data_IF_152184351610
#
_entry.id   IF_152184351610
#
_cell.length_a   1.000
_cell.length_b   1.000
_cell.length_c   1.000
_cell.angle_alpha   90.00
_cell.angle_beta   90.00
_cell.angle_gamma   90.00
#
_symmetry.space_group_name_H-M   'P 1'
#
loop_
_entity.id
_entity.type
_entity.pdbx_description
1 polymer ?
#
# COMPACT_ATOMS: atom_id res chain seq x y z
N UNK A 1 -3.78 9.26 17.31
CA UNK A 1 -4.80 9.54 16.41
C UNK A 1 -5.63 9.79 16.62
N UNK A 2 -6.90 11.07 15.84
CA UNK A 2 -8.68 11.22 16.69
C UNK A 2 -9.06 9.44 16.62
N UNK A 3 -9.62 9.43 17.63
CA UNK A 3 -10.52 8.04 18.27
C UNK A 3 -11.85 8.16 17.01
N UNK A 4 -12.38 9.49 16.45
CA UNK A 4 -13.70 9.37 15.71
C UNK A 4 -13.09 9.64 14.20
N UNK A 5 -11.91 8.91 13.19
CA UNK A 5 -11.85 8.72 12.25
C UNK A 5 -12.52 7.81 11.40
N UNK A 6 -13.80 8.11 10.90
CA UNK A 6 -14.57 6.71 10.08
C UNK A 6 -13.54 6.12 9.06
N UNK A 7 -12.64 6.53 8.75
CA UNK A 7 -11.29 5.71 7.75
C UNK A 7 -10.92 4.72 8.63
N UNK A 8 -10.52 4.70 9.31
CA UNK A 8 -9.64 3.84 10.43
C UNK A 8 -10.05 2.35 10.16
N UNK A 9 -11.11 1.86 10.02
CA UNK A 9 -10.89 0.66 9.53
C UNK A 9 -10.47 0.45 8.26
N UNK A 10 -10.94 1.32 7.17
CA UNK A 10 -10.18 1.01 6.10
C UNK A 10 -8.53 1.21 6.11
N UNK A 11 -8.08 2.17 6.52
CA UNK A 11 -6.39 3.20 6.97
C UNK A 11 -5.92 1.22 7.42
N UNK A 12 -6.46 0.87 8.53
CA UNK A 12 -6.11 -0.29 9.14
C UNK A 12 -5.19 -2.10 8.38
N UNK A 13 -6.46 -1.95 6.77
CA UNK A 13 -5.43 -2.47 5.95
C UNK A 13 -4.69 -2.21 4.99
N UNK A 14 -4.11 -0.96 4.91
CA UNK A 14 -3.22 -0.36 4.03
C UNK A 14 -1.98 0.04 5.13
N UNK A 15 -0.98 -0.67 3.87
CA UNK A 15 0.28 -0.75 4.50
C UNK A 15 1.46 0.35 3.25
N UNK A 16 2.24 0.50 4.36
CA UNK A 16 3.79 1.37 3.62
C UNK A 16 4.54 0.71 2.79
N UNK A 17 4.93 0.16 1.86
CA UNK A 17 5.73 -0.69 1.21
C UNK A 17 7.16 0.53 1.13
N UNK A 18 8.36 -0.57 1.14
CA UNK A 18 9.42 0.47 0.92
C UNK A 18 10.56 -0.67 0.35
N UNK A 19 11.04 -0.79 -0.98
CA UNK A 19 11.78 -1.71 -1.52
C UNK A 19 13.29 -0.53 -2.16
N UNK A 20 14.33 -1.14 -2.60
CA UNK A 20 15.32 -0.66 -2.45
C UNK A 20 15.86 -0.72 -4.33
N UNK A 21 16.28 -0.28 -5.09
CA UNK A 21 16.71 -0.15 -6.09
C UNK A 21 18.32 0.98 -6.41
N UNK A 22 18.91 -0.15 -7.07
CA UNK A 22 20.19 0.32 -7.07
C UNK A 22 20.83 -0.20 -8.72
N UNK A 23 20.07 0.50 -9.71
CA UNK A 23 20.44 0.52 -10.86
C UNK A 23 20.71 1.81 -11.58
N UNK A 24 20.90 2.15 -13.16
CA UNK A 24 20.96 3.35 -13.81
C UNK A 24 20.06 4.23 -13.59
N UNK A 25 18.91 3.71 -13.78
CA UNK A 25 17.68 4.62 -13.68
C UNK A 25 17.11 4.63 -12.71
N UNK A 26 16.88 4.12 -11.67
CA UNK A 26 16.39 4.37 -10.32
C UNK A 26 17.38 3.88 -8.78
N UNK A 27 17.74 4.86 -8.26
CA UNK A 27 18.57 4.90 -7.16
C UNK A 27 17.66 5.27 -6.01
N UNK A 28 17.93 4.23 -4.66
CA UNK A 28 17.55 4.72 -3.72
C UNK A 28 16.23 3.72 -3.25
N UNK A 29 15.55 4.02 -1.99
CA UNK A 29 14.42 3.80 -1.41
C UNK A 29 13.36 4.38 -1.99
N UNK A 30 12.23 3.56 -2.47
CA UNK A 30 11.44 4.09 -2.94
C UNK A 30 10.25 3.55 -2.13
N UNK A 31 8.82 3.96 -2.45
CA UNK A 31 7.84 4.20 -1.39
C UNK A 31 6.71 3.97 -2.30
N UNK A 32 5.83 2.74 -1.72
CA UNK A 32 4.75 2.39 -2.23
C UNK A 32 3.56 1.97 -0.92
N UNK A 33 2.42 1.81 -1.99
CA UNK A 33 1.15 1.68 -0.97
C UNK A 33 1.00 -0.08 -1.18
N UNK A 34 0.48 -1.08 -0.38
CA UNK A 34 -0.52 -1.86 -0.20
C UNK A 34 -1.41 -1.77 0.74
N UNK A 35 -2.20 -3.25 -0.16
CA UNK A 35 -3.70 -3.48 1.16
C UNK A 35 -3.73 -5.01 1.67
N UNK A 36 -3.97 -5.27 2.72
CA UNK A 36 -4.17 -6.60 3.18
C UNK A 36 -5.03 -7.23 2.55
N UNK A 37 -5.11 -8.40 1.83
CA UNK A 37 -6.25 -8.96 1.33
C UNK A 37 -6.06 -10.48 2.16
N UNK A 38 -5.51 -11.27 2.99
CA UNK A 38 -5.67 -12.39 3.50
C UNK A 38 -4.51 -12.28 4.88
N UNK A 39 -5.39 -13.29 5.36
CA UNK A 39 -4.34 -13.00 7.15
C UNK A 39 -4.80 -14.33 7.59
N UNK A 40 -3.81 -15.71 7.49
CA UNK A 40 -4.22 -16.73 8.32
C UNK A 40 -2.83 -17.27 9.00
N UNK A 41 -3.42 -17.62 9.76
CA UNK A 41 -2.22 -17.46 11.29
C UNK A 41 -0.84 -16.53 11.29
N UNK A 42 0.09 -17.44 11.03
CA UNK A 42 1.30 -16.03 11.04
C UNK A 42 1.70 -16.12 9.39
N UNK A 43 0.77 -15.68 8.31
CA UNK A 43 0.89 -15.71 7.24
C UNK A 43 -0.16 -14.59 6.48
N UNK A 44 0.85 -13.36 6.26
CA UNK A 44 0.06 -12.23 5.62
C UNK A 44 0.11 -11.74 4.22
N UNK A 45 -1.08 -11.81 3.64
CA UNK A 45 -0.37 -11.01 2.31
C UNK A 45 -1.38 -10.05 2.14
N UNK A 46 -0.88 -9.32 0.69
CA UNK A 46 -0.54 -8.02 0.65
C UNK A 46 -0.70 -8.03 -1.09
N UNK A 47 -1.58 -6.97 -1.50
CA UNK A 47 -1.53 -6.69 -3.11
C UNK A 47 -1.14 -4.83 -2.90
N UNK A 48 -0.34 -5.00 -4.15
CA UNK A 48 -0.04 -3.85 -4.11
C UNK A 48 0.33 -3.84 -6.15
N UNK A 49 0.90 -2.80 -7.15
CA UNK A 49 1.30 -2.37 -7.57
C UNK A 49 2.68 -3.21 -8.38
N UNK A 50 3.05 -4.07 -9.13
CA UNK A 50 4.22 -4.54 -9.56
C UNK A 50 5.51 -3.56 -9.63
N UNK A 51 5.34 -2.51 -10.24
CA UNK A 51 6.27 -1.07 -10.41
C UNK A 51 6.61 -0.66 -8.74
N UNK A 52 5.77 -1.44 -7.84
CA UNK A 52 6.56 -0.74 -6.46
C UNK A 52 7.64 -1.35 -5.93
N UNK A 53 7.87 -2.95 -6.62
CA UNK A 53 8.86 -3.23 -6.27
C UNK A 53 9.46 -3.98 -7.17
N UNK A 54 9.01 -3.57 -8.76
CA UNK A 54 9.74 -3.66 -9.96
C UNK A 54 10.14 -2.75 -10.67
N UNK A 55 11.41 -2.46 -11.04
CA UNK A 55 11.59 -1.89 -12.31
C UNK A 55 12.11 -2.47 -13.72
N UNK A 56 11.32 -2.34 -14.62
CA UNK A 56 11.61 -3.27 -15.81
C UNK A 56 11.14 -5.28 -15.34
N UNK A 57 12.53 -5.70 -15.78
CA UNK A 57 12.84 -7.11 -14.78
C UNK A 57 13.31 -6.93 -13.62
N UNK A 58 14.04 -6.03 -13.01
CA UNK A 58 15.15 -6.00 -11.63
C UNK A 58 14.32 -5.89 -10.39
N UNK A 59 13.86 -6.92 -9.78
CA UNK A 59 13.33 -6.78 -8.26
C UNK A 59 14.13 -5.48 -7.52
N UNK A 60 13.37 -5.17 -6.59
CA UNK A 60 14.30 -4.53 -6.15
C UNK A 60 14.71 -4.98 -4.68
N UNK A 61 15.06 -5.12 -3.80
CA UNK A 61 16.24 -5.20 -3.13
C UNK A 61 14.90 -5.01 -1.18
N UNK A 62 15.64 -5.85 -0.13
CA UNK A 62 14.99 -5.16 0.72
C UNK A 62 13.91 -4.77 1.29
N UNK A 63 12.90 -5.38 0.73
CA UNK A 63 11.75 -5.22 0.37
C UNK A 63 10.91 -4.95 2.01
N UNK A 64 10.35 -4.04 2.14
CA UNK A 64 9.83 -3.93 3.55
C UNK A 64 8.44 -3.57 3.80
N UNK A 65 7.27 -3.64 4.91
CA UNK A 65 6.30 -3.18 5.13
C UNK A 65 6.15 -2.66 6.52
N UNK A 66 5.11 -1.62 6.45
CA UNK A 66 4.98 -0.91 7.85
C UNK A 66 3.71 -0.68 7.54
N UNK A 67 2.69 -1.49 8.68
CA UNK A 67 2.00 -1.18 9.06
C UNK A 67 1.01 -0.24 9.86
N UNK A 68 -0.56 0.35 8.69
CA UNK A 68 -1.03 1.30 9.75
C UNK A 68 -1.60 0.66 11.48
N UNK A 69 -0.70 0.45 12.20
CA UNK A 69 -0.89 0.19 13.71
C UNK A 69 -1.10 1.45 14.52
N UNK A 70 -2.13 0.99 15.77
CA UNK A 70 -1.35 2.28 17.07
C UNK A 70 -0.90 1.38 18.17
N UNK A 71 0.57 1.80 17.68
CA UNK A 71 1.60 1.19 18.44
C UNK A 71 1.25 1.82 20.35
N UNK A 72 2.26 1.35 21.41
CA UNK A 72 2.18 1.97 22.35
C UNK A 72 3.18 3.60 22.66
N UNK A 73 3.04 4.91 23.18
CA UNK A 73 3.39 5.59 22.64
C UNK A 73 4.87 5.16 22.86
N UNK A 74 5.77 4.63 23.29
CA UNK A 74 6.92 4.74 23.83
C UNK A 74 7.32 3.68 22.03
N UNK A 75 6.61 2.95 21.28
CA UNK A 75 7.25 2.19 20.20
C UNK A 75 6.77 2.77 18.89
N UNK A 76 7.75 2.76 17.82
CA UNK A 76 7.47 3.06 16.56
C UNK A 76 6.52 2.00 15.85
N UNK A 77 6.16 2.32 14.66
CA UNK A 77 5.48 1.73 14.33
C UNK A 77 6.35 0.23 13.65
N UNK A 78 5.59 -1.01 13.40
CA UNK A 78 6.58 -2.22 13.46
C UNK A 78 6.37 -2.43 11.47
N UNK A 79 7.98 -2.65 11.22
CA UNK A 79 8.14 -3.04 9.52
C UNK A 79 8.69 -4.47 9.79
N UNK A 80 8.06 -4.92 8.93
CA UNK A 80 8.54 -6.55 8.34
C UNK A 80 9.22 -6.63 6.90
N UNK A 81 9.95 -7.52 6.82
CA UNK A 81 10.33 -7.63 5.47
C UNK A 81 9.65 -8.45 5.08
N UNK A 82 9.09 -8.05 3.80
CA UNK A 82 8.40 -9.15 2.87
C UNK A 82 8.96 -9.55 1.36
N UNK A 83 8.52 -10.56 1.11
CA UNK A 83 8.54 -11.44 0.33
C UNK A 83 7.66 -11.69 -1.06
N UNK A 84 7.99 -11.46 -2.90
CA UNK A 84 7.47 -11.95 -3.89
C UNK A 84 6.64 -13.23 -3.48
N UNK A 85 5.33 -13.34 -3.51
CA UNK A 85 4.66 -14.38 -3.53
C UNK A 85 4.21 -14.38 -5.35
N UNK A 86 3.67 -13.90 -5.67
CA UNK A 86 3.22 -13.73 -6.92
C UNK A 86 3.33 -12.36 -7.70
N UNK A 87 2.88 -12.46 -8.64
CA UNK A 87 2.74 -11.25 -9.72
C UNK A 87 2.13 -11.64 -11.26
N UNK A 88 1.37 -10.71 -11.78
CA UNK A 88 0.70 -10.81 -13.02
C UNK A 88 2.45 -10.77 -14.03
N UNK A 89 2.55 -10.96 -14.72
CA UNK A 89 3.44 -11.56 -16.22
C UNK A 89 3.58 -9.77 -16.46
N UNK A 90 5.83 -9.71 -16.01
CA UNK A 90 5.73 -8.10 -17.00
C UNK A 90 5.37 -7.97 -18.45
N UNK A 91 4.87 -8.57 -18.87
CA UNK A 91 3.92 -8.46 -20.70
C UNK A 91 3.00 -8.25 -20.18
N UNK A 92 2.74 -8.24 -19.40
CA UNK A 92 0.58 -7.82 -19.22
C UNK A 92 0.24 -6.50 -18.77
N UNK A 93 -0.69 -6.23 -19.22
CA UNK A 93 -1.15 -4.89 -18.87
C UNK A 93 -1.32 -4.49 -17.56
N UNK A 94 -1.93 -5.66 -16.88
CA UNK A 94 -2.13 -5.75 -15.26
C UNK A 94 -0.93 -5.78 -14.78
N UNK A 95 -0.90 -4.64 -13.79
CA UNK A 95 0.37 -4.22 -13.04
C UNK A 95 0.16 -4.44 -11.53
N UNK A 96 0.37 -5.67 -11.23
CA UNK A 96 -0.03 -6.33 -9.75
C UNK A 96 0.66 -7.28 -9.19
N UNK A 97 1.05 -7.31 -8.24
CA UNK A 97 2.28 -8.39 -8.01
C UNK A 97 1.41 -8.50 -5.50
N UNK A 98 1.93 -9.91 -5.10
CA UNK A 98 1.03 -10.17 -4.29
C UNK A 98 2.60 -10.41 -3.25
N UNK A 99 2.62 -9.76 -2.24
CA UNK A 99 3.97 -9.94 -1.05
C UNK A 99 3.14 -10.72 -0.04
N UNK A 100 4.10 -11.52 0.85
CA UNK A 100 3.76 -12.25 1.61
C UNK A 100 4.81 -11.67 2.92
N UNK A 101 4.05 -11.35 3.61
CA UNK A 101 4.83 -11.45 5.40
C UNK A 101 4.45 -12.36 6.17
N UNK A 102 5.54 -13.05 6.96
CA UNK A 102 5.96 -13.71 7.82
C UNK A 102 5.94 -13.17 9.93
N UNK A 103 4.91 -13.97 10.46
CA UNK A 103 5.38 -13.62 11.95
C UNK A 103 4.29 -12.95 12.42
N UNK A 104 4.54 -12.38 13.93
CA UNK A 104 3.34 -11.93 14.76
C UNK A 104 3.68 -10.58 14.21
N UNK A 105 2.48 -10.20 14.10
CA UNK A 105 1.61 -8.41 13.11
C UNK A 105 0.75 -8.02 14.38
N UNK A 106 0.64 -6.85 14.15
CA UNK A 106 -0.14 -6.12 15.38
C UNK A 106 -1.82 -6.49 15.11
N UNK A 107 -2.12 -6.41 16.35
CA UNK A 107 -3.81 -7.46 16.16
C UNK A 107 -4.68 -6.43 15.35
N UNK A 108 -4.73 -5.05 15.51
CA UNK A 108 -5.19 -4.19 14.81
C UNK A 108 -5.38 -4.27 13.35
N UNK A 109 -4.50 -4.65 12.93
CA UNK A 109 -4.23 -4.49 11.30
C UNK A 109 -5.54 -5.41 10.94
N UNK A 110 -6.30 -4.84 9.38
CA UNK A 110 -7.51 -5.66 9.22
C UNK A 110 -7.62 -6.10 7.90
N UNK A 111 -8.09 -6.90 7.79
CA UNK A 111 -8.02 -6.92 5.96
C UNK A 111 -9.17 -6.21 4.71
N UNK A 112 -9.13 -6.05 3.87
CA UNK A 112 -9.74 -4.81 2.89
C UNK A 112 -10.78 -5.35 2.86
N UNK A 113 -11.74 -4.42 3.12
CA UNK A 113 -13.02 -5.71 2.43
C UNK A 113 -13.35 -5.59 0.90
N UNK A 114 -13.81 -5.91 0.26
CA UNK A 114 -13.76 -6.24 -1.09
C UNK A 114 -15.61 -6.52 -1.07
N UNK A 115 -16.32 -5.51 -1.76
CA UNK A 115 -17.38 -5.15 -2.41
C UNK A 115 -17.38 -6.09 -3.94
N UNK A 116 -18.87 -7.35 -4.27
CA UNK A 116 -19.20 -8.15 -5.02
C UNK A 116 -20.19 -6.43 -5.59
N UNK A 117 -20.06 -5.29 -5.06
CA UNK A 117 -20.97 -4.39 -5.35
C UNK A 117 -20.06 -3.39 -6.73
N UNK A 118 -20.83 -3.99 -8.33
CA UNK A 118 -20.88 -3.07 -9.27
C UNK A 118 -20.66 -1.38 -9.02
N UNK A 119 -19.17 -0.99 -9.90
CA UNK A 119 -19.47 0.62 -9.81
C UNK A 119 -19.92 1.24 -10.97
N UNK A 120 -20.81 2.35 -10.62
CA UNK A 120 -21.42 2.86 -11.36
C UNK A 120 -20.60 4.27 -11.20
N UNK A 121 -20.89 5.07 -12.82
CA UNK A 121 -20.61 6.21 -12.70
C UNK A 121 -20.92 7.40 -11.47
N UNK A 122 -20.43 8.17 -11.31
CA UNK A 122 -20.45 9.01 -10.12
C UNK A 122 -20.91 8.36 -9.34
N UNK A 123 -20.29 6.66 -8.83
CA UNK A 123 -19.82 6.46 -7.01
C UNK A 123 -18.99 7.55 -6.77
N UNK A 124 -19.15 7.78 -5.43
CA UNK A 124 -18.15 8.59 -4.60
C UNK A 124 -16.81 7.28 -4.32
N UNK A 125 -15.58 8.03 -5.36
CA UNK A 125 -14.55 7.24 -4.78
C UNK A 125 -13.72 8.09 -3.77
N UNK A 126 -12.86 7.22 -3.01
CA UNK A 126 -11.51 7.20 -1.61
C UNK A 126 -10.85 6.69 -2.39
N UNK A 127 -9.45 7.99 -2.34
CA UNK A 127 -8.30 6.94 -2.36
C UNK A 127 -7.36 7.14 -1.50
N UNK A 128 -6.87 6.18 -0.57
CA UNK A 128 -5.88 6.00 0.53
C UNK A 128 -4.95 4.89 0.34
N UNK A 129 -3.43 6.10 0.74
CA UNK A 129 -2.47 5.12 0.34
C UNK A 129 -1.22 6.20 1.20
N UNK A 130 -0.09 5.82 0.84
CA UNK A 130 0.84 7.01 1.37
C UNK A 130 1.35 8.00 0.10
N UNK A 131 1.76 9.10 0.56
CA UNK A 131 2.53 9.89 -0.39
C UNK A 131 3.91 9.39 -0.61
N UNK A 132 4.51 9.55 -2.10
CA UNK A 132 5.38 8.82 -2.45
C UNK A 132 6.30 10.29 -2.27
N UNK A 133 6.55 11.26 -1.29
CA UNK A 133 7.65 11.91 -1.33
C UNK A 133 8.90 11.36 -0.83
N UNK A 134 10.10 11.62 -2.09
CA UNK A 134 11.41 11.24 -2.34
C UNK A 134 11.66 12.15 -0.96
N UNK A 135 12.31 11.76 0.12
CA UNK A 135 12.70 12.61 1.61
C UNK A 135 11.94 13.13 2.03
N UNK A 136 10.59 13.20 1.98
CA UNK A 136 9.92 13.65 3.45
C UNK A 136 8.87 12.62 4.09
N UNK A 137 8.88 12.49 5.37
CA UNK A 137 8.06 11.81 6.17
C UNK A 137 6.71 12.62 6.44
N UNK A 138 6.01 12.96 5.11
CA UNK A 138 4.45 13.43 5.30
C UNK A 138 3.70 12.44 5.35
N UNK A 139 4.37 10.99 6.22
CA UNK A 139 3.28 9.55 6.21
C UNK A 139 1.94 10.39 6.91
N UNK A 140 0.66 9.65 6.39
CA UNK A 140 -0.66 9.97 6.85
C UNK A 140 -0.96 11.05 6.31
N UNK A 141 -1.08 12.05 6.19
CA UNK A 141 -1.21 13.32 5.95
C UNK A 141 -2.82 13.16 4.70
N UNK A 142 -3.43 13.87 5.09
CA UNK A 142 -5.03 13.64 4.38
C UNK A 142 -5.00 13.92 2.86
N UNK A 143 -4.77 13.18 1.65
CA UNK A 143 -4.99 14.16 0.90
C UNK A 143 -6.60 13.72 -0.28
N UNK A 144 -7.27 14.41 -0.41
CA UNK A 144 -8.72 14.69 -0.37
C UNK A 144 -8.21 15.12 -2.18
N UNK A 145 -8.23 14.01 -2.85
CA UNK A 145 -8.56 14.79 -4.54
C UNK A 145 -9.91 14.82 -4.55
N UNK A 146 -10.74 15.85 -5.14
CA UNK A 146 -11.85 16.05 -5.51
C UNK A 146 -11.73 15.39 -6.91
N UNK A 147 -12.13 14.61 -7.87
CA UNK A 147 -12.14 14.54 -9.15
C UNK A 147 -13.44 15.43 -9.81
N UNK A 148 -13.09 16.65 -10.13
CA UNK A 148 -14.34 17.36 -10.60
C UNK A 148 -13.47 17.38 -11.92
N UNK A 149 -14.09 16.87 -12.81
CA UNK A 149 -14.12 17.11 -13.93
C UNK A 149 -14.21 18.29 -14.83
N UNK A 150 -13.58 19.43 -15.11
CA UNK A 150 -13.92 20.41 -16.00
C UNK A 150 -14.51 20.42 -17.29
N UNK A 151 -15.15 20.10 -17.48
CA UNK A 151 -15.61 19.79 -19.29
C UNK A 151 -15.61 21.34 -19.72
N UNK A 152 -14.83 21.94 -20.81
CA UNK A 152 -14.35 23.10 -21.35
C UNK A 152 -15.37 22.49 -22.82
N UNK A 153 -16.70 23.38 -23.26
CA UNK A 153 -16.79 23.63 -24.79
C UNK A 153 -17.53 24.66 -24.85
N UNK A 154 -17.40 25.42 -25.91
CA UNK A 154 -17.50 24.58 -27.27
C UNK A 154 -16.30 24.63 -28.15
#
# INVERSE_FOLDING_TARGET
MPKDDPTLPVKRSVVRITAEFLNSDRQGIEIGTGVIIQREGSRTLILTNRHVIFDGYEQGKNIQVEFFSSPPSDRVRMRRDAKLFQMTSINEQLDLAILEVSGKLPEDIQLLPISSTAITPKMPIRIIGHSAQRGEDNSWSRLFSNASKSASKP
#
